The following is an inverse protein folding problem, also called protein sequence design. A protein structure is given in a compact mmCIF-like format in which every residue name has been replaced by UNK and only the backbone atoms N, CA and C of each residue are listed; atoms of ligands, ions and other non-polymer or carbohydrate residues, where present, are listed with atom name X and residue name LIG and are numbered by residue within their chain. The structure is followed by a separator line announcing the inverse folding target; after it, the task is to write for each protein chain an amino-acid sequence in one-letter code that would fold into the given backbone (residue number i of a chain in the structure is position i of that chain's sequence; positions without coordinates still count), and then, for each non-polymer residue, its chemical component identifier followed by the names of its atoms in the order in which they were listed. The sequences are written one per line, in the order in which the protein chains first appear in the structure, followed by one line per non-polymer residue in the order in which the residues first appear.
data_IF_253150242308
#
_entry.id   IF_253150242308
#
_cell.length_a   1.000
_cell.length_b   1.000
_cell.length_c   1.000
_cell.angle_alpha   90.00
_cell.angle_beta   90.00
_cell.angle_gamma   90.00
#
_symmetry.space_group_name_H-M   'P 1'
#
loop_
_entity.id
_entity.type
_entity.pdbx_description
1 polymer ?
#
# COMPACT_ATOMS: atom_id res chain seq x y z
N UNK A 1 -4.97 8.27 7.40
CA UNK A 1 -3.68 7.80 6.34
C UNK A 1 -3.90 6.19 6.16
N UNK A 2 -3.97 6.09 5.44
CA UNK A 2 -3.70 4.50 5.06
C UNK A 2 -2.39 3.29 4.95
N UNK A 3 -2.48 2.37 5.76
CA UNK A 3 -1.14 2.18 6.20
C UNK A 3 -1.34 0.35 5.22
N UNK A 4 -2.06 -0.02 5.84
CA UNK A 4 -2.54 -1.72 5.50
C UNK A 4 -3.91 -2.01 4.91
N UNK A 5 -4.01 -2.31 3.83
CA UNK A 5 -5.40 -3.56 3.46
C UNK A 5 -5.35 -4.38 3.05
N UNK A 6 -5.91 -5.56 3.45
CA UNK A 6 -5.84 -6.68 2.87
C UNK A 6 -7.40 -7.11 2.90
N UNK A 7 -7.32 -7.21 1.06
CA UNK A 7 -8.21 -8.28 0.42
C UNK A 7 -8.56 -9.61 0.14
N UNK A 8 -9.63 -10.39 0.61
CA UNK A 8 -9.68 -11.60 0.01
C UNK A 8 -11.17 -11.79 -0.45
N UNK A 9 -11.62 -12.69 -1.90
CA UNK A 9 -12.90 -13.18 -2.11
C UNK A 9 -13.47 -11.71 -2.52
N UNK A 10 -13.35 -10.42 -3.13
CA UNK A 10 -13.80 -8.84 -3.33
C UNK A 10 -13.95 -9.24 -4.71
N UNK A 11 -14.85 -9.19 -4.83
CA UNK A 11 -14.89 -8.79 -6.70
C UNK A 11 -14.33 -9.76 -7.44
N UNK A 12 -12.89 -9.24 -8.17
CA UNK A 12 -12.37 -9.94 -9.02
C UNK A 12 -11.16 -10.25 -8.25
N UNK A 13 -10.72 -9.86 -7.15
CA UNK A 13 -9.74 -10.83 -5.83
C UNK A 13 -10.25 -11.86 -5.18
N UNK A 14 -9.82 -13.11 -5.97
CA UNK A 14 -9.99 -14.54 -4.98
C UNK A 14 -9.40 -15.00 -4.10
N UNK A 15 -7.94 -14.48 -4.00
CA UNK A 15 -7.03 -15.03 -3.20
C UNK A 15 -6.69 -14.18 -2.21
N UNK A 16 -6.32 -14.24 -1.04
CA UNK A 16 -5.32 -13.26 0.17
C UNK A 16 -4.49 -12.33 -0.67
N UNK A 17 -4.32 -10.77 -0.67
CA UNK A 17 -3.61 -9.77 -0.82
C UNK A 17 -3.69 -8.72 -0.07
N UNK A 18 -2.40 -8.51 0.19
CA UNK A 18 -2.31 -7.34 1.30
C UNK A 18 -1.44 -6.31 0.20
N UNK A 19 -1.75 -5.02 0.68
CA UNK A 19 -1.14 -3.85 -0.14
C UNK A 19 -0.49 -3.22 1.59
N UNK A 20 0.61 -2.88 1.45
CA UNK A 20 1.31 -2.97 3.01
C UNK A 20 1.85 -1.33 2.21
N UNK A 21 1.79 -0.28 2.96
CA UNK A 21 2.39 0.95 2.66
C UNK A 21 3.48 2.02 4.35
N UNK A 22 3.80 0.24 4.93
CA UNK A 22 4.26 0.76 6.03
C UNK A 22 6.14 1.19 5.58
N UNK A 23 6.67 1.94 5.99
CA UNK A 23 8.13 1.89 5.35
C UNK A 23 9.09 1.36 6.34
N UNK A 24 9.76 0.75 5.94
CA UNK A 24 10.56 -0.76 6.14
C UNK A 24 11.98 -0.19 7.24
N UNK A 25 12.10 0.83 7.04
CA UNK A 25 13.13 1.78 8.08
C UNK A 25 14.06 1.41 6.81
N UNK A 26 14.93 0.95 5.56
CA UNK A 26 15.69 0.78 5.30
C UNK A 26 15.59 2.01 4.78
N UNK A 27 17.24 2.35 4.36
CA UNK A 27 17.42 3.80 3.73
C UNK A 27 17.83 4.07 2.55
N UNK A 28 16.84 3.12 1.85
CA UNK A 28 16.36 3.18 0.23
C UNK A 28 15.27 4.09 0.10
N UNK A 29 14.63 4.49 0.86
CA UNK A 29 13.38 4.83 0.26
C UNK A 29 13.59 6.94 0.91
N UNK A 30 13.05 7.50 0.06
CA UNK A 30 13.54 8.69 0.00
C UNK A 30 12.21 9.57 1.25
N UNK A 31 13.22 10.09 2.15
CA UNK A 31 12.64 10.45 3.46
C UNK A 31 12.00 11.23 3.27
N UNK A 32 11.46 12.64 1.90
CA UNK A 32 10.12 13.53 1.76
C UNK A 32 8.91 12.40 0.94
N UNK A 33 9.35 11.43 0.84
CA UNK A 33 8.28 10.21 0.69
C UNK A 33 7.22 9.67 1.97
N UNK A 34 7.73 10.02 2.70
CA UNK A 34 7.60 9.11 4.52
C UNK A 34 7.33 10.71 5.01
N UNK A 35 5.06 9.87 5.47
CA UNK A 35 5.01 10.57 6.33
C UNK A 35 4.75 10.11 7.81
N UNK A 36 5.51 10.30 8.77
CA UNK A 36 5.39 9.74 10.19
C UNK A 36 5.30 11.09 11.10
N UNK A 37 4.09 10.72 12.00
CA UNK A 37 3.74 11.53 12.84
C UNK A 37 4.53 11.34 14.22
N UNK A 38 4.54 12.16 15.69
CA UNK A 38 5.24 11.52 16.69
C UNK A 38 4.24 10.18 17.65
N UNK A 39 3.25 10.40 17.46
CA UNK A 39 2.46 8.98 17.64
C UNK A 39 2.40 7.65 16.41
N UNK A 40 3.12 7.60 15.71
CA UNK A 40 3.40 6.57 14.41
C UNK A 40 4.56 5.97 15.02
N UNK A 41 4.68 4.69 15.28
CA UNK A 41 6.01 3.56 15.34
C UNK A 41 6.22 3.38 14.26
N UNK A 42 5.54 3.36 12.93
CA UNK A 42 6.48 3.21 11.80
C UNK A 42 5.94 3.98 11.01
N UNK A 43 6.64 4.61 10.17
CA UNK A 43 6.34 5.77 8.91
C UNK A 43 5.57 5.04 7.86
N UNK A 44 4.71 6.02 6.65
CA UNK A 44 4.19 5.61 6.02
C UNK A 44 4.29 6.15 4.62
N UNK A 45 4.36 5.56 3.22
CA UNK A 45 4.64 5.77 2.34
C UNK A 45 3.59 6.81 2.11
N UNK A 46 3.79 8.18 1.41
CA UNK A 46 2.70 8.98 1.16
C UNK A 46 1.63 8.74 -0.47
N UNK A 47 2.41 7.86 -1.05
CA UNK A 47 2.16 7.73 -2.39
C UNK A 47 2.78 6.11 -2.92
N UNK A 48 1.24 5.38 -3.68
CA UNK A 48 1.54 4.31 -4.10
C UNK A 48 0.87 3.62 -5.53
N UNK A 49 0.82 3.14 -6.87
CA UNK A 49 0.72 2.91 -7.73
C UNK A 49 0.50 1.59 -7.85
N UNK A 50 -0.49 1.52 -8.67
CA UNK A 50 -1.59 0.02 -8.81
C UNK A 50 -1.04 0.18 -10.19
N UNK A 51 -0.75 -0.93 -11.35
CA UNK A 51 -0.54 -0.87 -12.61
C UNK A 51 -0.78 -2.48 -13.03
N UNK A 52 -0.69 -2.65 -14.48
CA UNK A 52 -0.98 -4.08 -14.60
C UNK A 52 -2.11 -3.81 -16.27
N UNK A 53 -2.07 -5.08 -16.74
CA UNK A 53 -3.03 -5.00 -18.01
C UNK A 53 -4.18 -4.95 -17.87
N UNK A 54 -5.07 -4.90 -18.96
CA UNK A 54 -6.67 -4.66 -19.02
C UNK A 54 -6.63 -5.59 -18.43
N UNK A 55 -8.26 -5.32 -17.27
CA UNK A 55 -9.51 -6.42 -16.49
C UNK A 55 -8.06 -7.27 -15.62
N UNK A 56 -7.06 -6.76 -15.12
CA UNK A 56 -6.08 -7.66 -13.87
C UNK A 56 -6.48 -6.61 -12.96
N UNK A 57 -7.87 -6.40 -12.47
CA UNK A 57 -8.56 -6.19 -11.29
C UNK A 57 -8.42 -4.71 -10.63
N UNK A 58 -6.86 -3.90 -11.31
CA UNK A 58 -6.52 -2.73 -10.67
C UNK A 58 -7.54 -1.78 -9.50
N UNK A 59 -9.12 -1.69 -10.72
CA UNK A 59 -9.90 -0.82 -10.25
C UNK A 59 -10.83 -1.80 -8.92
N UNK A 60 -10.10 -2.80 -8.96
CA UNK A 60 -11.47 -3.38 -7.89
C UNK A 60 -10.15 -2.98 -6.72
N UNK A 61 -8.69 -2.76 -6.03
CA UNK A 61 -8.16 -2.28 -5.17
C UNK A 61 -8.09 -0.88 -4.72
N UNK A 62 -9.03 -0.24 -5.64
CA UNK A 62 -8.79 1.56 -5.00
C UNK A 62 -10.48 1.20 -5.37
#
# INVERSE_FOLDING_TARGET
MFVRLTIENFRSVKENFTLDLSASGSNSHLVNHIYKNAEMSVGTLMSAGIYGANASGKSNVL
#
